data_IF_130449042143
#
_entry.id   IF_130449042143
#
_cell.length_a   1.000
_cell.length_b   1.000
_cell.length_c   1.000
_cell.angle_alpha   90.00
_cell.angle_beta   90.00
_cell.angle_gamma   90.00
#
_symmetry.space_group_name_H-M   'P 1'
#
loop_
_entity.id
_entity.type
_entity.pdbx_description
1 polymer ?
#
# COMPACT_ATOMS: atom_id res chain seq x y z
N UNK A 1 8.60 39.82 -29.63
CA UNK A 1 9.17 38.64 -30.22
C UNK A 1 9.85 38.80 -29.24
N UNK A 2 10.47 37.43 -28.85
CA UNK A 2 11.54 36.90 -27.45
C UNK A 2 12.39 35.62 -27.98
N UNK A 3 13.19 35.94 -27.62
CA UNK A 3 14.13 34.66 -27.93
C UNK A 3 14.15 33.95 -27.02
N UNK A 4 14.43 32.84 -27.51
CA UNK A 4 14.28 31.65 -26.57
C UNK A 4 14.98 30.32 -26.98
N UNK A 5 15.84 29.59 -26.06
CA UNK A 5 17.12 29.00 -26.48
C UNK A 5 15.77 27.30 -26.00
N UNK A 6 16.19 26.88 -27.41
CA UNK A 6 15.36 25.18 -27.18
C UNK A 6 16.16 24.19 -26.45
N UNK A 7 17.38 24.25 -26.16
CA UNK A 7 18.13 23.23 -25.55
C UNK A 7 17.37 23.43 -23.99
N UNK A 8 16.75 24.48 -23.87
CA UNK A 8 16.57 24.68 -21.97
C UNK A 8 15.05 24.02 -22.19
N UNK A 9 14.63 23.78 -23.16
CA UNK A 9 13.18 23.07 -23.26
C UNK A 9 12.92 21.82 -23.72
N UNK A 10 13.76 21.28 -24.73
CA UNK A 10 13.83 20.18 -25.04
C UNK A 10 15.24 19.19 -25.20
N UNK A 11 15.40 18.23 -24.41
CA UNK A 11 16.07 17.58 -24.05
C UNK A 11 17.02 16.59 -24.89
N UNK A 12 16.91 16.27 -25.86
CA UNK A 12 17.45 15.98 -27.24
C UNK A 12 18.32 17.04 -27.89
N UNK A 13 18.21 18.56 -27.83
CA UNK A 13 18.93 19.64 -28.08
C UNK A 13 20.03 19.45 -27.20
N UNK A 14 21.58 19.36 -27.94
CA UNK A 14 23.08 19.26 -26.91
C UNK A 14 23.60 20.28 -27.13
N UNK A 15 22.99 21.08 -27.85
CA UNK A 15 24.10 23.18 -28.38
C UNK A 15 23.09 23.54 -27.96
N UNK A 16 22.89 25.10 -28.03
CA UNK A 16 22.23 26.26 -27.88
C UNK A 16 21.73 26.60 -29.08
N UNK A 17 20.43 26.39 -29.34
CA UNK A 17 19.53 26.98 -30.32
C UNK A 17 18.54 28.31 -29.65
N UNK A 18 18.82 29.06 -30.49
CA UNK A 18 18.59 30.43 -30.57
C UNK A 18 17.38 30.47 -31.41
N UNK A 19 15.81 30.88 -30.95
CA UNK A 19 14.87 31.15 -31.97
C UNK A 19 14.00 31.92 -31.45
N UNK A 20 13.57 33.25 -32.15
CA UNK A 20 12.79 33.73 -32.04
C UNK A 20 11.36 33.54 -32.23
N UNK A 21 11.02 33.66 -31.30
CA UNK A 21 9.35 33.76 -31.35
C UNK A 21 8.64 34.77 -30.48
N UNK A 22 7.10 34.66 -31.30
CA UNK A 22 6.25 35.46 -30.77
C UNK A 22 6.25 35.40 -29.00
N UNK A 23 5.37 37.07 -28.32
CA UNK A 23 5.55 37.02 -27.16
C UNK A 23 4.08 36.03 -26.58
N UNK A 24 3.39 35.55 -27.32
CA UNK A 24 2.29 34.44 -26.67
C UNK A 24 3.32 32.85 -26.74
N UNK A 25 4.02 32.79 -27.52
CA UNK A 25 4.77 31.54 -27.61
C UNK A 25 6.02 31.49 -26.24
N UNK A 26 6.37 32.66 -26.25
CA UNK A 26 7.15 32.56 -24.73
C UNK A 26 6.60 32.36 -23.46
N UNK A 27 5.24 33.35 -23.65
CA UNK A 27 4.47 33.13 -22.47
C UNK A 27 4.11 31.60 -22.13
N UNK A 28 3.64 30.88 -22.85
CA UNK A 28 3.02 30.14 -23.00
C UNK A 28 3.97 28.46 -22.60
N UNK A 29 5.61 28.96 -23.00
CA UNK A 29 6.65 27.89 -22.07
C UNK A 29 6.72 28.52 -20.93
N UNK A 30 7.07 29.54 -20.46
CA UNK A 30 6.27 29.78 -18.73
C UNK A 30 5.44 29.48 -18.20
N UNK A 31 4.27 29.56 -18.63
CA UNK A 31 2.97 29.06 -17.79
C UNK A 31 3.39 27.50 -17.67
N UNK A 32 4.01 26.59 -19.19
CA UNK A 32 4.01 25.34 -19.05
C UNK A 32 5.25 24.43 -17.91
N UNK A 33 6.06 25.57 -17.59
CA UNK A 33 7.51 25.53 -16.46
C UNK A 33 6.79 25.60 -14.89
N UNK A 34 5.75 26.64 -15.12
CA UNK A 34 5.05 27.02 -13.99
C UNK A 34 4.70 25.88 -13.42
N UNK A 35 3.41 25.65 -14.47
CA UNK A 35 2.74 24.26 -13.95
C UNK A 35 3.60 23.00 -13.71
N UNK A 36 4.03 22.84 -14.79
CA UNK A 36 5.07 21.12 -14.17
C UNK A 36 5.88 21.38 -12.71
N UNK A 37 6.84 22.18 -12.38
CA UNK A 37 7.23 23.06 -10.91
C UNK A 37 6.15 22.68 -9.92
N UNK A 38 4.80 23.25 -10.19
CA UNK A 38 3.69 23.31 -9.11
C UNK A 38 3.68 21.63 -8.79
N UNK A 39 3.39 20.89 -10.25
CA UNK A 39 3.37 19.17 -10.29
C UNK A 39 4.31 18.72 -9.35
N UNK A 40 4.94 18.93 -9.76
CA UNK A 40 6.41 18.26 -9.23
C UNK A 40 6.27 18.48 -7.88
N UNK A 41 6.13 19.83 -7.30
CA UNK A 41 5.85 19.97 -5.75
C UNK A 41 4.82 19.16 -5.08
N UNK A 42 3.80 19.08 -5.93
CA UNK A 42 2.70 18.59 -5.56
C UNK A 42 2.85 17.01 -5.07
N UNK A 43 3.43 16.40 -6.29
CA UNK A 43 3.59 15.07 -6.56
C UNK A 43 4.53 14.71 -4.79
N UNK A 44 5.74 15.55 -4.60
CA UNK A 44 6.35 15.29 -3.60
C UNK A 44 5.58 15.56 -2.30
N UNK A 45 5.05 16.52 -1.89
CA UNK A 45 3.99 17.22 -0.86
C UNK A 45 3.08 15.88 -0.21
N UNK A 46 2.53 15.27 -1.32
CA UNK A 46 1.63 14.00 -1.33
C UNK A 46 2.59 12.47 -1.11
N UNK A 47 3.81 12.46 -1.64
CA UNK A 47 4.64 11.48 -1.45
C UNK A 47 3.91 10.34 -2.51
N UNK A 48 3.67 11.16 -3.54
CA UNK A 48 2.81 10.16 -5.06
C UNK A 48 3.44 9.79 -5.58
N UNK A 49 4.70 8.72 -5.25
CA UNK A 49 6.24 8.34 -5.64
C UNK A 49 5.23 6.85 -5.71
N UNK A 50 5.05 6.71 -6.82
CA UNK A 50 4.15 5.37 -6.90
C UNK A 50 4.76 4.84 -8.05
N UNK A 51 6.28 3.95 -8.14
CA UNK A 51 6.60 3.09 -8.93
C UNK A 51 5.47 1.69 -8.90
N UNK A 52 5.51 1.46 -9.90
CA UNK A 52 5.17 0.15 -10.52
C UNK A 52 5.62 -0.89 -10.13
N UNK A 53 6.98 -0.70 -10.38
CA UNK A 53 8.34 -1.46 -9.64
C UNK A 53 8.27 -1.71 -7.90
N UNK A 54 7.23 -0.96 -7.21
CA UNK A 54 7.18 -1.50 -5.55
C UNK A 54 7.25 -2.17 -4.73
N UNK A 55 6.65 -4.02 -5.76
CA UNK A 55 6.31 -4.95 -4.76
C UNK A 55 5.24 -5.06 -3.90
N UNK A 56 4.90 -3.88 -3.63
CA UNK A 56 3.61 -3.34 -2.18
C UNK A 56 2.21 -4.44 -2.59
N UNK A 57 1.97 -4.69 -3.84
CA UNK A 57 1.16 -5.64 -4.27
C UNK A 57 -0.19 -4.47 -5.02
N UNK A 58 0.12 -3.26 -4.55
CA UNK A 58 -0.78 -2.20 -5.62
C UNK A 58 -1.13 -2.64 -6.72
N UNK A 59 -0.47 -2.68 -7.90
CA UNK A 59 -0.39 -3.00 -9.13
C UNK A 59 -1.56 -4.43 -9.27
N UNK A 60 -1.09 -5.52 -8.66
CA UNK A 60 -1.86 -6.83 -8.65
C UNK A 60 -3.51 -6.54 -7.95
N UNK A 61 -3.48 -5.71 -7.12
CA UNK A 61 -4.70 -4.86 -6.63
C UNK A 61 -5.72 -4.49 -7.17
N UNK A 62 -4.82 -3.34 -8.55
CA UNK A 62 -5.47 -2.30 -9.76
C UNK A 62 -5.92 -3.21 -10.79
N UNK A 63 -5.35 -4.80 -10.99
CA UNK A 63 -6.11 -5.72 -11.91
C UNK A 63 -7.05 -6.13 -11.55
N UNK A 64 -7.94 -6.10 -12.67
CA UNK A 64 -9.07 -7.07 -12.51
C UNK A 64 -8.15 -8.58 -12.97
N UNK A 65 -7.99 -9.31 -11.81
CA UNK A 65 -7.43 -10.80 -12.07
C UNK A 65 -8.68 -11.76 -11.50
N UNK A 66 -8.80 -12.31 -12.66
CA UNK A 66 -9.72 -13.52 -12.32
C UNK A 66 -8.86 -14.60 -12.34
N UNK A 67 -8.99 -14.99 -10.90
CA UNK A 67 -8.25 -15.97 -10.18
C UNK A 67 -8.59 -17.51 -10.68
N UNK A 68 -7.75 -18.15 -10.79
CA UNK A 68 -8.19 -19.55 -11.44
C UNK A 68 -8.62 -20.53 -10.77
N UNK A 69 -9.62 -21.63 -10.95
CA UNK A 69 -10.38 -22.37 -10.40
C UNK A 69 -9.32 -23.17 -9.24
N UNK A 70 -8.19 -23.37 -9.74
CA UNK A 70 -7.04 -23.82 -8.99
C UNK A 70 -6.56 -23.03 -7.61
N UNK A 71 -6.11 -22.10 -8.09
CA UNK A 71 -6.33 -20.95 -6.37
C UNK A 71 -7.02 -20.69 -6.08
N UNK A 72 -8.36 -20.61 -6.27
CA UNK A 72 -9.37 -20.25 -5.43
C UNK A 72 -9.63 -21.35 -4.64
N UNK A 73 -9.41 -22.68 -5.23
CA UNK A 73 -9.17 -23.98 -4.23
C UNK A 73 -7.67 -23.92 -3.22
N UNK A 74 -7.03 -23.63 -3.62
CA UNK A 74 -5.63 -23.04 -2.08
C UNK A 74 -6.15 -22.85 -1.56
N UNK A 75 -6.85 -20.95 -2.31
CA UNK A 75 -6.80 -20.10 -0.72
C UNK A 75 -8.53 -20.72 0.14
N UNK A 76 -9.23 -21.59 -0.23
CA UNK A 76 -10.06 -22.24 0.44
C UNK A 76 -9.41 -23.00 1.23
N UNK A 77 -8.57 -23.61 0.83
CA UNK A 77 -7.89 -25.13 1.48
C UNK A 77 -6.73 -24.08 2.80
N UNK A 78 -6.13 -23.19 2.06
CA UNK A 78 -5.03 -22.42 3.28
C UNK A 78 -5.72 -21.81 4.08
N UNK A 79 -7.46 -21.46 3.85
CA UNK A 79 -8.21 -20.43 4.94
C UNK A 79 -9.08 -21.87 5.87
N UNK A 80 -9.16 -22.88 5.48
CA UNK A 80 -9.78 -23.79 6.38
C UNK A 80 -8.96 -24.56 6.94
N UNK A 81 -7.72 -24.27 7.16
CA UNK A 81 -6.62 -24.83 7.80
C UNK A 81 -5.98 -23.37 8.96
N UNK A 82 -6.05 -22.47 8.63
CA UNK A 82 -6.10 -21.25 9.69
C UNK A 82 -7.36 -21.67 10.47
N UNK A 83 -8.35 -21.71 10.23
CA UNK A 83 -9.50 -21.53 11.01
C UNK A 83 -9.40 -22.66 11.85
N UNK A 84 -8.89 -23.64 11.44
CA UNK A 84 -8.81 -25.07 12.77
C UNK A 84 -7.07 -24.98 13.13
N UNK A 85 -6.42 -24.11 13.06
CA UNK A 85 -5.29 -23.99 13.80
C UNK A 85 -5.81 -22.88 14.63
N UNK A 86 -6.76 -21.87 14.72
CA UNK A 86 -7.12 -20.41 15.43
C UNK A 86 -8.11 -21.58 16.57
N UNK A 87 -8.94 -22.98 15.77
CA UNK A 87 -10.01 -23.74 16.94
C UNK A 87 -9.11 -24.51 18.05
N UNK A 88 -7.72 -24.43 17.25
CA UNK A 88 -6.99 -25.07 18.44
C UNK A 88 -6.65 -24.40 19.70
N UNK A 89 -6.01 -23.25 19.71
CA UNK A 89 -6.32 -22.12 20.42
C UNK A 89 -7.10 -22.21 21.49
N UNK A 90 -6.41 -21.65 22.88
CA UNK A 90 -7.50 -21.41 24.13
C UNK A 90 -8.51 -20.20 23.37
N UNK A 91 -9.86 -20.85 23.78
CA UNK A 91 -10.81 -20.18 23.44
C UNK A 91 -10.61 -18.31 24.00
N UNK A 92 -10.24 -17.95 24.78
CA UNK A 92 -10.29 -16.20 24.81
C UNK A 92 -9.03 -16.29 24.34
N UNK A 93 -8.10 -16.78 23.66
CA UNK A 93 -7.05 -16.29 22.92
C UNK A 93 -7.13 -16.40 21.68
N UNK A 94 -8.49 -17.66 20.83
CA UNK A 94 -8.77 -17.58 19.64
C UNK A 94 -9.34 -16.66 19.44
N UNK A 95 -10.73 -16.19 20.12
CA UNK A 95 -11.82 -15.42 20.54
C UNK A 95 -10.73 -13.66 20.11
N UNK A 96 -10.19 -13.49 20.89
CA UNK A 96 -9.41 -12.21 20.87
C UNK A 96 -8.27 -11.63 19.38
N UNK A 97 -7.92 -13.08 19.01
CA UNK A 97 -7.32 -13.11 17.18
C UNK A 97 -8.37 -12.78 16.55
N UNK A 98 -9.25 -13.42 16.41
CA UNK A 98 -10.38 -13.20 15.59
C UNK A 98 -11.02 -11.96 15.67
N UNK A 99 -11.46 -11.00 16.89
CA UNK A 99 -12.06 -9.90 16.93
C UNK A 99 -10.44 -8.93 15.86
N UNK A 100 -9.44 -9.20 16.88
CA UNK A 100 -8.93 -8.09 16.17
C UNK A 100 -8.33 -7.88 14.86
N UNK A 101 -7.57 -9.25 13.88
CA UNK A 101 -7.59 -9.37 12.61
C UNK A 101 -8.56 -9.67 11.87
N UNK A 102 -9.83 -10.40 12.11
CA UNK A 102 -10.35 -11.01 11.07
C UNK A 102 -11.95 -9.97 11.22
N UNK A 103 -12.11 -9.12 12.35
CA UNK A 103 -12.92 -8.32 12.72
C UNK A 103 -12.66 -6.96 12.60
N UNK A 104 -11.47 -6.31 12.57
CA UNK A 104 -10.69 -5.42 12.30
C UNK A 104 -10.90 -4.60 14.08
N UNK A 105 -11.49 -5.41 14.69
CA UNK A 105 -11.53 -4.26 16.24
C UNK A 105 -9.99 -4.09 16.91
N UNK A 106 -10.12 -2.76 17.36
CA UNK A 106 -9.01 -2.41 18.43
C UNK A 106 -8.75 -3.23 19.34
N UNK A 107 -7.51 -3.36 19.71
CA UNK A 107 -7.26 -4.36 21.36
C UNK A 107 -7.79 -3.51 22.51
N UNK A 108 -8.24 -2.23 22.49
CA UNK A 108 -8.74 -1.57 23.64
C UNK A 108 -10.27 -1.63 23.72
N UNK A 109 -10.97 -1.72 22.35
CA UNK A 109 -12.47 -1.89 22.33
C UNK A 109 -12.66 -3.34 22.38
N UNK A 110 -12.02 -4.48 22.40
CA UNK A 110 -11.78 -5.48 23.02
C UNK A 110 -11.71 -5.69 24.63
N UNK A 111 -11.04 -4.86 24.97
CA UNK A 111 -10.59 -4.82 26.00
C UNK A 111 -11.46 -4.58 26.65
N UNK A 112 -12.19 -3.32 26.54
CA UNK A 112 -13.38 -2.59 27.12
C UNK A 112 -15.02 -3.41 27.13
N UNK A 113 -15.01 -4.39 25.83
CA UNK A 113 -15.97 -5.42 26.07
C UNK A 113 -16.10 -6.43 26.87
N UNK A 114 -14.69 -6.78 26.96
CA UNK A 114 -14.63 -7.94 28.15
C UNK A 114 -14.42 -7.64 29.61
N UNK A 115 -14.47 -6.03 29.79
CA UNK A 115 -13.66 -6.01 31.06
C UNK A 115 -12.69 -5.73 31.73
N UNK A 116 -11.70 -6.06 31.04
CA UNK A 116 -10.32 -6.45 31.13
C UNK A 116 -9.49 -4.94 30.62
N UNK A 117 -8.17 -4.94 31.50
CA UNK A 117 -6.87 -3.75 31.14
C UNK A 117 -6.49 -4.68 29.42
N UNK A 118 -6.33 -3.36 28.78
CA UNK A 118 -5.84 -3.72 27.55
C UNK A 118 -4.64 -4.92 26.81
N UNK A 119 -3.55 -4.22 28.19
CA UNK A 119 -2.36 -5.58 28.32
C UNK A 119 -2.58 -6.70 28.27
N UNK A 120 -3.82 -7.09 28.97
CA UNK A 120 -4.56 -8.50 29.13
C UNK A 120 -4.68 -8.85 27.75
N UNK A 121 -5.31 -8.26 26.87
CA UNK A 121 -5.74 -8.80 25.67
C UNK A 121 -4.25 -8.32 24.76
N UNK A 122 -3.39 -7.53 24.59
CA UNK A 122 -2.41 -7.87 23.90
C UNK A 122 -1.43 -8.88 24.24
N UNK A 123 -1.48 -8.97 25.23
CA UNK A 123 -0.13 -10.45 25.82
C UNK A 123 -1.30 -11.65 25.46
N UNK A 124 -2.53 -11.73 25.22
CA UNK A 124 -3.25 -12.98 25.59
C UNK A 124 -2.90 -13.10 23.43
N UNK A 125 -3.15 -12.21 22.86
CA UNK A 125 -2.93 -12.38 21.73
C UNK A 125 -1.52 -12.36 20.67
N UNK A 126 -0.77 -11.33 21.20
CA UNK A 126 0.92 -12.00 21.15
C UNK A 126 1.35 -13.94 21.35
N UNK A 127 0.52 -14.27 22.17
CA UNK A 127 0.90 -15.54 23.05
C UNK A 127 0.36 -16.47 22.03
N UNK A 128 -0.91 -16.30 21.78
CA UNK A 128 -2.07 -16.70 20.81
C UNK A 128 -1.40 -16.87 19.19
N UNK A 129 -0.40 -15.56 18.87
CA UNK A 129 0.23 -15.68 17.44
C UNK A 129 1.19 -16.67 17.92
N UNK A 130 2.27 -16.81 18.70
CA UNK A 130 3.12 -17.88 18.77
C UNK A 130 3.03 -18.64 18.93
N UNK A 131 1.60 -19.00 19.43
CA UNK A 131 1.42 -20.85 19.38
C UNK A 131 0.91 -21.28 18.36
N UNK A 132 0.07 -20.03 17.01
CA UNK A 132 -0.43 -20.74 15.82
C UNK A 132 1.14 -20.51 14.98
N UNK A 133 2.01 -19.67 15.16
CA UNK A 133 3.10 -20.31 14.42
C UNK A 133 3.62 -21.95 14.41
N UNK A 134 3.70 -21.51 15.85
CA UNK A 134 4.14 -23.54 16.31
C UNK A 134 3.22 -24.50 15.80
N UNK A 135 1.83 -24.64 15.43
CA UNK A 135 0.84 -25.11 15.26
C UNK A 135 1.24 -25.06 13.66
N UNK A 136 0.78 -24.03 12.77
CA UNK A 136 1.12 -24.05 11.59
C UNK A 136 2.60 -24.71 10.96
N UNK A 137 3.57 -24.33 11.43
CA UNK A 137 4.49 -24.97 11.07
C UNK A 137 5.20 -26.57 11.72
N UNK A 138 3.89 -27.41 11.91
CA UNK A 138 3.53 -28.90 12.23
C UNK A 138 2.99 -28.88 11.05
N UNK A 139 2.23 -28.41 10.12
CA UNK A 139 1.36 -28.54 8.95
C UNK A 139 1.76 -28.40 7.39
N UNK A 140 2.80 -27.56 7.88
CA UNK A 140 3.65 -26.99 6.21
C UNK A 140 5.05 -27.90 6.56
#
# INVERSE_FOLDING_TARGET
>A
MKVINLRDIYPHYTQDCFVEVTDEVADLFSEFDHKEAAYRLRTYRHKAYYSLDRNDGIEHEALFVALSPHELYERKVTMQELHAAISRLPDKQAKRIYAHFILGMAKKDIARAEGVHEKVVRVAIERGLRSLEKILKKVL
#
